data_IF_953025379683
#
_entry.id   IF_953025379683
#
_cell.length_a   1.000
_cell.length_b   1.000
_cell.length_c   1.000
_cell.angle_alpha   90.00
_cell.angle_beta   90.00
_cell.angle_gamma   90.00
#
_symmetry.space_group_name_H-M   'P 1'
#
loop_
_entity.id
_entity.type
_entity.pdbx_description
1 polymer ?
#
# COMPACT_ATOMS: atom_id res chain seq x y z
N UNK A 1 -14.09 15.47 -2.99
CA UNK A 1 -14.29 16.50 -1.90
C UNK A 1 -13.19 16.15 -1.02
N UNK A 2 -11.78 16.53 -0.67
CA UNK A 2 -10.67 16.27 0.42
C UNK A 2 -11.52 16.98 1.93
N UNK A 3 -10.42 16.43 2.81
CA UNK A 3 -10.47 17.16 4.21
C UNK A 3 -10.12 18.09 4.11
N UNK A 4 -11.10 19.37 3.93
CA UNK A 4 -10.52 20.81 4.40
C UNK A 4 -9.38 21.01 5.30
N UNK A 5 -9.35 19.84 6.03
CA UNK A 5 -8.60 20.33 7.34
C UNK A 5 -6.91 20.05 7.15
N UNK A 6 -6.53 19.58 6.35
CA UNK A 6 -5.50 18.76 5.76
C UNK A 6 -5.00 17.32 7.00
N UNK A 7 -5.62 17.09 7.75
CA UNK A 7 -5.68 15.58 8.64
C UNK A 7 -5.29 14.62 7.75
N UNK A 8 -4.55 14.22 8.67
CA UNK A 8 -3.58 12.46 7.82
C UNK A 8 -4.80 11.55 8.55
N UNK A 9 -5.27 10.59 8.31
CA UNK A 9 -5.38 9.42 8.39
C UNK A 9 -5.47 8.99 10.34
N UNK A 10 -3.72 9.73 10.75
CA UNK A 10 -3.33 9.14 11.47
C UNK A 10 -3.59 10.35 12.57
N UNK A 11 -3.99 12.00 11.98
CA UNK A 11 -4.71 12.88 12.93
C UNK A 11 -6.00 12.08 13.49
N UNK A 12 -6.95 11.75 12.93
CA UNK A 12 -8.09 10.93 13.34
C UNK A 12 -8.39 9.59 13.61
N UNK A 13 -7.38 9.37 13.73
CA UNK A 13 -6.61 7.75 14.79
C UNK A 13 -6.13 8.21 16.17
N UNK A 14 -5.76 8.94 16.30
CA UNK A 14 -4.78 9.97 17.13
C UNK A 14 -5.84 10.62 18.08
N UNK A 15 -6.71 11.63 17.61
CA UNK A 15 -8.01 12.09 18.50
C UNK A 15 -9.17 11.77 18.32
N UNK A 16 -9.46 10.09 18.54
CA UNK A 16 -10.57 8.90 18.43
C UNK A 16 -9.83 8.42 19.72
N UNK A 17 -8.69 8.46 20.25
CA UNK A 17 -8.18 7.22 20.94
C UNK A 17 -7.62 5.59 20.36
N UNK A 18 -8.01 5.69 19.04
CA UNK A 18 -7.62 3.94 18.67
C UNK A 18 -6.59 3.89 18.20
N UNK A 19 -5.86 3.38 19.66
CA UNK A 19 -4.37 2.94 19.52
C UNK A 19 -3.81 1.69 18.17
N UNK A 20 -4.63 1.32 18.17
CA UNK A 20 -4.43 -0.38 17.02
C UNK A 20 -4.09 0.16 15.72
N UNK A 21 -5.31 1.51 15.40
CA UNK A 21 -5.33 1.98 14.12
C UNK A 21 -3.75 2.64 14.26
N UNK A 22 -3.56 3.37 15.23
CA UNK A 22 -2.52 4.30 14.93
C UNK A 22 -1.04 3.68 14.93
N UNK A 23 -0.93 2.80 15.50
CA UNK A 23 -0.05 1.35 15.54
C UNK A 23 0.12 1.20 14.21
N UNK A 24 -0.79 0.48 13.45
CA UNK A 24 -0.78 -0.19 12.04
C UNK A 24 -0.28 1.07 11.17
N UNK A 25 -1.02 2.32 11.16
CA UNK A 25 -0.26 3.57 10.46
C UNK A 25 1.23 4.14 10.65
N UNK A 26 1.44 4.16 12.05
CA UNK A 26 3.07 4.23 12.13
C UNK A 26 4.09 3.45 11.43
N UNK A 27 3.58 1.84 11.39
CA UNK A 27 4.10 0.61 10.91
C UNK A 27 3.91 0.53 9.09
N UNK A 28 2.98 1.50 8.80
CA UNK A 28 2.82 1.80 7.45
C UNK A 28 4.01 2.97 6.85
N UNK A 29 4.73 3.65 7.55
CA UNK A 29 5.59 4.23 6.94
C UNK A 29 5.20 5.58 7.15
N UNK A 30 3.58 6.08 7.54
CA UNK A 30 3.16 7.54 7.55
C UNK A 30 3.90 8.34 7.73
N UNK A 31 3.61 9.76 7.18
CA UNK A 31 4.65 10.55 8.39
C UNK A 31 3.84 11.36 9.74
N UNK A 32 4.39 10.43 10.58
CA UNK A 32 3.85 10.91 11.80
C UNK A 32 4.07 11.99 12.54
N UNK A 33 4.85 13.14 11.95
CA UNK A 33 4.98 14.12 12.23
C UNK A 33 4.19 15.43 11.50
N UNK A 34 3.65 14.46 10.25
CA UNK A 34 2.90 15.31 9.23
C UNK A 34 1.90 16.39 10.00
N UNK A 35 1.71 17.76 9.75
CA UNK A 35 0.73 18.36 10.60
C UNK A 35 -0.53 18.96 9.55
N UNK A 36 -1.64 19.39 10.63
CA UNK A 36 -3.22 19.65 9.70
C UNK A 36 -2.78 21.03 9.49
N UNK A 37 -3.97 21.68 8.62
CA UNK A 37 -4.16 23.30 8.41
C UNK A 37 -3.83 23.98 9.47
N UNK A 38 -3.94 23.57 11.04
CA UNK A 38 -3.89 24.81 11.65
C UNK A 38 -2.75 24.21 12.39
N UNK A 39 -1.90 23.51 12.19
CA UNK A 39 0.30 23.25 12.79
C UNK A 39 -0.04 22.07 13.57
N UNK A 40 -1.22 21.20 14.00
CA UNK A 40 -1.54 20.03 14.65
C UNK A 40 -0.76 18.86 14.32
N UNK A 41 0.40 18.14 14.82
CA UNK A 41 0.39 16.77 14.74
C UNK A 41 -0.15 15.84 15.38
N UNK A 42 -0.85 14.80 14.64
CA UNK A 42 -1.59 13.77 15.44
C UNK A 42 -0.89 13.44 17.00
N UNK A 43 0.14 13.76 17.45
CA UNK A 43 0.63 13.50 18.72
C UNK A 43 -0.31 14.79 19.37
N UNK A 44 -0.50 15.98 19.04
CA UNK A 44 -1.40 17.06 19.53
C UNK A 44 -2.51 16.98 19.91
N UNK A 45 -2.84 15.82 18.90
CA UNK A 45 -4.57 15.39 18.92
C UNK A 45 -5.16 14.49 19.46
N UNK A 46 -3.99 13.23 19.52
CA UNK A 46 -4.05 12.41 21.26
C UNK A 46 -4.05 12.86 22.28
N UNK A 47 -3.09 14.15 22.57
CA UNK A 47 -3.24 14.62 23.87
C UNK A 47 -4.61 15.84 23.77
N UNK A 48 -4.47 16.42 23.20
CA UNK A 48 -6.21 17.16 23.03
C UNK A 48 -7.15 16.07 23.79
N UNK A 49 -7.39 15.16 22.91
CA UNK A 49 -8.40 14.28 23.15
C UNK A 49 -8.11 13.61 24.86
N UNK A 50 -6.77 13.92 25.10
CA UNK A 50 -6.72 12.46 26.59
C UNK A 50 -7.42 13.96 27.37
N UNK A 51 -6.79 15.23 27.66
CA UNK A 51 -7.41 16.53 28.34
C UNK A 51 -9.28 16.44 28.47
N UNK A 52 -9.52 16.17 27.22
CA UNK A 52 -11.09 16.25 27.18
C UNK A 52 -11.72 15.01 27.91
N UNK A 53 -10.77 14.27 27.95
CA UNK A 53 -11.78 12.38 28.94
C UNK A 53 -11.36 13.16 30.32
N UNK A 54 -10.14 13.19 30.15
CA UNK A 54 -9.92 14.21 32.11
C UNK A 54 -10.70 15.07 32.47
N UNK A 55 -11.35 16.03 31.81
CA UNK A 55 -12.23 17.04 32.15
C UNK A 55 -13.58 16.56 32.32
N UNK A 56 -14.14 15.75 31.81
CA UNK A 56 -14.96 15.51 31.69
C UNK A 56 -15.50 14.61 32.58
N UNK A 57 -14.39 14.31 33.33
CA UNK A 57 -14.44 13.55 34.69
C UNK A 57 -14.59 13.84 36.13
N UNK A 58 -14.53 15.14 35.76
CA UNK A 58 -14.25 16.10 36.75
C UNK A 58 -16.10 16.79 37.25
N UNK A 59 -16.70 16.53 36.40
CA UNK A 59 -18.07 16.85 36.72
C UNK A 59 -19.28 16.21 36.75
N UNK A 60 -19.34 15.53 37.69
CA UNK A 60 -19.93 14.48 38.59
C UNK A 60 -21.21 15.28 38.28
N UNK A 61 -22.84 14.60 38.18
CA UNK A 61 -24.31 13.80 38.17
C UNK A 61 -24.94 13.14 37.30
N UNK A 62 -25.70 12.58 37.45
CA UNK A 62 -25.68 11.61 36.88
C UNK A 62 -26.91 11.37 36.15
N UNK A 63 -27.18 10.40 34.73
CA UNK A 63 -28.39 10.23 34.33
C UNK A 63 -28.46 8.81 34.07
N UNK A 64 -29.41 7.64 34.94
CA UNK A 64 -29.92 6.42 34.38
C UNK A 64 -30.14 6.17 33.12
N UNK A 65 -29.55 5.49 32.21
CA UNK A 65 -29.98 4.82 31.22
C UNK A 65 -29.47 3.08 31.22
N UNK A 66 -30.50 2.45 31.15
CA UNK A 66 -30.49 0.86 31.59
C UNK A 66 -29.22 0.29 30.47
N UNK A 67 -28.87 -1.12 30.64
CA UNK A 67 -27.64 -1.79 29.71
C UNK A 67 -28.72 -2.17 28.58
N UNK A 68 -28.80 -2.07 27.40
CA UNK A 68 -29.04 -2.92 26.27
C UNK A 68 -28.08 -2.67 24.88
N UNK A 69 -27.59 -3.60 24.95
CA UNK A 69 -26.73 -4.38 23.99
C UNK A 69 -26.35 -3.99 22.66
N UNK A 70 -24.68 -4.62 22.79
CA UNK A 70 -23.84 -5.23 21.35
C UNK A 70 -23.57 -4.03 20.57
N UNK A 71 -22.69 -2.60 21.31
CA UNK A 71 -21.25 -2.25 20.58
C UNK A 71 -20.04 -2.42 21.03
N UNK A 72 -19.32 -3.32 19.85
CA UNK A 72 -17.86 -3.27 20.45
C UNK A 72 -17.36 -2.19 19.90
N UNK A 73 -17.48 -1.08 20.78
CA UNK A 73 -16.82 -0.18 20.83
C UNK A 73 -15.63 -0.44 21.95
N UNK A 74 -14.22 -0.40 21.06
CA UNK A 74 -13.07 -0.70 21.27
C UNK A 74 -13.24 0.84 22.11
N UNK A 75 -12.62 0.61 23.50
CA UNK A 75 -12.07 1.60 24.81
C UNK A 75 -11.05 2.39 24.23
N UNK A 76 -11.30 3.89 24.01
CA UNK A 76 -10.16 4.62 23.49
C UNK A 76 -9.38 4.33 24.41
N UNK A 77 -7.92 4.40 24.16
CA UNK A 77 -6.55 4.12 24.84
C UNK A 77 -5.76 5.48 24.22
N UNK A 78 -6.08 6.53 24.88
CA UNK A 78 -5.55 8.00 24.59
C UNK A 78 -3.49 7.38 25.00
N UNK A 79 -3.27 7.18 26.09
CA UNK A 79 -2.30 7.14 26.83
C UNK A 79 -1.37 5.95 25.28
N UNK A 80 -1.79 5.31 25.25
CA UNK A 80 -1.24 3.97 24.53
C UNK A 80 -1.25 4.65 22.97
N UNK A 81 -2.14 5.85 22.45
CA UNK A 81 -1.69 6.28 21.39
C UNK A 81 -0.73 7.44 21.38
N UNK A 82 -0.52 8.05 22.64
CA UNK A 82 0.67 9.05 22.97
C UNK A 82 1.83 8.54 22.70
N UNK A 83 2.28 6.88 23.77
CA UNK A 83 3.39 6.40 23.56
C UNK A 83 3.70 6.33 21.83
N UNK A 84 2.62 5.26 21.53
CA UNK A 84 3.27 5.21 20.26
C UNK A 84 3.67 6.19 19.32
N UNK A 85 3.06 7.43 19.19
CA UNK A 85 3.17 8.42 18.28
C UNK A 85 4.76 8.82 18.98
N UNK A 86 5.22 9.45 20.56
CA UNK A 86 6.11 9.54 20.82
C UNK A 86 7.36 8.62 20.28
N UNK A 87 6.99 7.06 20.24
CA UNK A 87 8.06 6.20 20.14
C UNK A 87 8.48 6.31 18.69
N UNK A 88 7.72 6.38 17.41
CA UNK A 88 7.69 7.17 16.45
C UNK A 88 8.54 7.93 15.78
N UNK A 89 7.60 9.06 16.59
CA UNK A 89 8.37 10.55 16.64
C UNK A 89 10.00 10.76 17.19
N UNK A 90 10.17 10.13 17.99
CA UNK A 90 11.58 10.00 18.28
C UNK A 90 12.68 9.54 17.59
N UNK A 91 12.20 8.43 16.72
CA UNK A 91 13.17 7.22 15.97
C UNK A 91 13.48 7.99 14.56
N UNK A 92 12.89 9.32 14.14
CA UNK A 92 13.73 9.99 12.76
C UNK A 92 15.15 10.54 13.34
N UNK A 93 15.55 10.58 14.43
CA UNK A 93 17.09 10.74 14.59
C UNK A 93 17.91 9.44 14.80
N UNK A 94 17.46 8.51 14.06
CA UNK A 94 18.44 7.41 14.46
C UNK A 94 17.29 6.24 13.61
N UNK A 95 17.63 6.38 12.58
CA UNK A 95 16.48 5.11 11.36
C UNK A 95 16.61 4.11 12.27
N UNK A 96 15.49 3.39 11.49
CA UNK A 96 14.98 2.08 11.41
C UNK A 96 13.38 2.00 11.32
N UNK A 97 13.41 1.21 10.31
CA UNK A 97 12.26 0.56 9.83
C UNK A 97 11.20 1.17 9.17
N UNK A 98 11.07 2.12 8.01
CA UNK A 98 10.07 2.23 7.13
C UNK A 98 10.77 2.49 5.72
N UNK A 99 12.03 3.15 5.80
CA UNK A 99 12.72 2.91 4.42
C UNK A 99 12.87 2.22 4.05
N UNK A 100 13.07 0.57 4.41
CA UNK A 100 13.45 -0.75 3.99
C UNK A 100 13.52 -0.88 2.94
N UNK A 101 11.33 -1.33 2.97
CA UNK A 101 10.62 -1.90 2.37
C UNK A 101 10.88 -1.22 1.01
N UNK A 102 10.67 -0.07 0.75
CA UNK A 102 10.54 0.47 -0.61
C UNK A 102 12.09 0.07 -0.85
N UNK A 103 13.59 0.45 -0.41
CA UNK A 103 14.67 0.26 -0.72
C UNK A 103 15.05 -1.36 -0.68
N UNK A 104 14.40 -2.22 -0.28
CA UNK A 104 14.31 -3.67 -0.34
C UNK A 104 13.97 -3.86 -1.40
N UNK A 105 12.36 -3.46 -2.29
CA UNK A 105 12.16 -3.69 -3.22
C UNK A 105 12.19 -3.45 -4.54
N UNK A 106 13.33 -2.15 -4.35
CA UNK A 106 13.86 -1.51 -5.49
C UNK A 106 15.44 -2.65 -5.36
N UNK A 107 15.67 -2.84 -4.35
CA UNK A 107 17.41 -3.73 -4.24
C UNK A 107 16.90 -5.40 -5.19
N UNK A 108 15.40 -5.34 -4.92
CA UNK A 108 15.16 -7.09 -5.52
C UNK A 108 14.52 -6.61 -7.09
N UNK A 109 14.41 -5.77 -7.37
CA UNK A 109 14.24 -4.93 -8.99
C UNK A 109 15.55 -5.16 -9.12
N UNK A 110 16.21 -4.14 -8.80
CA UNK A 110 17.94 -4.77 -9.41
C UNK A 110 18.50 -5.72 -9.73
N UNK A 111 18.45 -6.49 -8.18
CA UNK A 111 19.01 -8.03 -8.21
C UNK A 111 18.04 -9.01 -8.93
N UNK A 112 16.79 -8.78 -9.64
CA UNK A 112 15.87 -9.28 -10.71
C UNK A 112 16.76 -9.17 -12.55
N UNK A 113 17.13 -8.05 -12.36
CA UNK A 113 17.60 -7.52 -14.40
C UNK A 113 19.04 -7.33 -13.73
N UNK A 114 20.04 -7.50 -12.84
CA UNK A 114 21.36 -7.11 -12.63
C UNK A 114 22.22 -8.05 -13.13
N UNK A 115 23.52 -7.70 -13.40
CA UNK A 115 23.99 -8.89 -13.47
C UNK A 115 25.40 -8.81 -13.10
N UNK A 116 26.16 -9.73 -11.98
CA UNK A 116 27.67 -9.16 -11.60
C UNK A 116 28.82 -8.84 -12.26
N UNK A 117 28.86 -7.57 -12.25
CA UNK A 117 29.88 -6.53 -13.02
C UNK A 117 31.07 -5.98 -11.81
N UNK A 118 32.31 -6.05 -11.88
CA UNK A 118 33.13 -5.66 -11.16
C UNK A 118 33.24 -5.95 -9.83
N UNK A 119 32.61 -7.12 -9.71
CA UNK A 119 32.24 -7.89 -8.39
C UNK A 119 31.25 -7.04 -7.47
N UNK A 120 30.14 -6.45 -8.15
CA UNK A 120 28.85 -5.83 -7.51
C UNK A 120 27.84 -6.20 -8.71
N UNK A 121 26.68 -6.28 -8.23
CA UNK A 121 25.72 -5.93 -8.84
C UNK A 121 25.23 -4.87 -9.74
N UNK A 122 25.41 -4.75 -10.89
CA UNK A 122 25.10 -3.85 -11.65
C UNK A 122 24.01 -4.06 -13.14
N UNK A 123 23.32 -2.78 -13.47
CA UNK A 123 22.90 -2.72 -14.80
C UNK A 123 23.23 -2.13 -15.26
N UNK A 124 23.84 -2.99 -17.51
CA UNK A 124 24.00 -2.19 -17.99
C UNK A 124 22.72 -1.25 -19.01
N UNK A 125 22.73 -0.38 -20.03
CA UNK A 125 21.74 0.24 -20.94
C UNK A 125 20.88 -1.04 -21.11
N UNK A 126 21.18 -2.13 -21.82
CA UNK A 126 20.50 -3.22 -22.25
C UNK A 126 19.99 -3.78 -21.08
N UNK A 127 19.84 -4.12 -19.72
CA UNK A 127 19.79 -4.56 -18.35
C UNK A 127 18.60 -3.33 -18.02
N UNK A 128 18.94 -2.22 -18.16
CA UNK A 128 17.66 -1.05 -18.02
C UNK A 128 16.42 -1.13 -18.99
N UNK A 129 16.91 -1.64 -20.37
CA UNK A 129 15.89 -1.74 -20.88
C UNK A 129 14.81 -2.82 -20.68
N UNK A 130 15.76 -3.80 -20.35
CA UNK A 130 14.95 -5.07 -20.16
C UNK A 130 13.92 -4.90 -18.93
N UNK A 131 14.23 -4.24 -17.93
CA UNK A 131 13.89 -3.79 -16.65
C UNK A 131 12.62 -2.61 -16.89
N UNK A 132 12.85 -1.88 -17.81
CA UNK A 132 11.34 -0.77 -17.99
C UNK A 132 10.85 -1.87 -19.15
N UNK A 133 11.04 -2.95 -19.60
CA UNK A 133 10.05 -3.66 -20.61
C UNK A 133 9.38 -5.01 -19.55
N UNK A 134 10.12 -5.40 -18.60
CA UNK A 134 9.37 -6.13 -17.13
C UNK A 134 8.62 -5.66 -16.64
N UNK A 135 8.53 -4.25 -16.30
CA UNK A 135 7.85 -3.48 -15.16
C UNK A 135 6.48 -3.25 -16.78
N UNK A 136 6.41 -3.64 -17.73
CA UNK A 136 5.03 -2.80 -18.65
C UNK A 136 5.83 -1.89 -19.37
N UNK A 137 6.55 -1.13 -19.26
CA UNK A 137 7.01 0.11 -19.85
C UNK A 137 7.59 -0.09 -20.99
N UNK A 138 7.22 0.73 -23.00
CA UNK A 138 8.05 0.21 -24.01
C UNK A 138 9.10 1.36 -24.58
N UNK A 139 9.84 1.72 -23.79
CA UNK A 139 10.45 2.83 -23.82
C UNK A 139 11.42 2.80 -25.55
N UNK A 140 11.17 3.39 -26.18
CA UNK A 140 12.21 3.90 -27.37
C UNK A 140 13.87 3.69 -26.87
N UNK A 141 14.95 3.14 -27.69
CA UNK A 141 16.21 3.02 -27.39
C UNK A 141 17.28 4.45 -26.73
N UNK A 142 16.67 5.51 -27.47
CA UNK A 142 16.71 6.55 -27.55
C UNK A 142 16.53 7.48 -26.25
N UNK A 143 15.31 6.96 -25.63
CA UNK A 143 14.54 6.96 -23.94
C UNK A 143 15.68 6.01 -23.32
N UNK A 144 15.57 5.23 -23.33
CA UNK A 144 16.45 3.85 -22.40
C UNK A 144 18.26 4.74 -22.23
N UNK A 145 18.68 5.17 -23.56
CA UNK A 145 19.86 5.86 -23.22
C UNK A 145 20.14 6.89 -22.08
N UNK A 146 19.01 8.43 -22.66
CA UNK A 146 18.78 9.03 -21.87
C UNK A 146 18.70 8.69 -20.39
N UNK A 147 17.42 7.86 -20.23
CA UNK A 147 17.57 7.54 -18.58
C UNK A 147 18.92 6.91 -18.04
N UNK A 148 19.86 6.28 -18.64
CA UNK A 148 20.48 5.20 -18.29
C UNK A 148 21.62 6.30 -17.65
N UNK A 149 21.84 7.63 -19.37
CA UNK A 149 23.11 8.66 -18.84
C UNK A 149 23.18 9.28 -17.37
N UNK A 150 21.79 9.41 -16.99
CA UNK A 150 20.95 10.26 -15.78
C UNK A 150 21.44 9.32 -14.68
N UNK A 151 21.37 7.85 -14.96
CA UNK A 151 21.54 7.36 -13.36
C UNK A 151 22.87 6.66 -13.00
N UNK A 152 23.25 6.42 -14.51
CA UNK A 152 24.89 6.30 -14.78
C UNK A 152 25.84 7.65 -14.11
N UNK A 153 26.32 7.83 -12.95
CA UNK A 153 26.37 9.29 -11.82
C UNK A 153 27.89 9.34 -12.43
N UNK A 154 28.48 8.43 -11.75
CA UNK A 154 30.11 8.53 -12.50
C UNK A 154 30.88 8.13 -13.92
N UNK A 155 30.13 8.00 -14.32
CA UNK A 155 29.80 7.44 -16.35
C UNK A 155 30.89 6.23 -16.14
N UNK A 156 30.59 5.19 -15.62
CA UNK A 156 31.32 4.24 -15.95
C UNK A 156 30.48 3.40 -16.85
N UNK A 157 29.52 3.72 -17.38
CA UNK A 157 28.86 2.34 -18.03
C UNK A 157 27.75 1.23 -17.31
N UNK A 158 27.56 1.76 -16.04
CA UNK A 158 26.92 0.93 -15.16
C UNK A 158 26.07 1.77 -14.10
N UNK A 159 25.07 1.25 -13.74
CA UNK A 159 23.90 1.29 -12.72
C UNK A 159 24.25 0.76 -11.18
N UNK A 160 25.20 0.99 -10.55
CA UNK A 160 25.06 -0.21 -9.14
C UNK A 160 23.98 0.00 -8.33
N UNK A 161 23.59 -0.62 -7.19
CA UNK A 161 22.33 -0.50 -6.55
C UNK A 161 22.73 1.10 -5.88
N UNK A 162 23.65 1.58 -5.39
CA UNK A 162 23.49 3.05 -4.89
C UNK A 162 22.74 4.02 -5.91
N UNK A 163 23.20 3.68 -6.84
CA UNK A 163 23.15 4.99 -8.10
C UNK A 163 21.06 3.92 -8.62
N UNK A 164 21.01 3.11 -8.64
CA UNK A 164 19.81 2.68 -9.02
C UNK A 164 18.54 2.89 -7.77
N UNK A 165 18.83 3.01 -6.74
CA UNK A 165 18.29 3.84 -5.64
C UNK A 165 18.08 5.25 -5.65
N UNK A 166 18.99 5.83 -5.92
CA UNK A 166 19.06 7.32 -6.07
C UNK A 166 18.49 7.59 -7.27
N UNK A 167 18.94 6.91 -8.20
CA UNK A 167 17.70 7.41 -9.95
C UNK A 167 16.54 6.98 -10.24
N UNK A 168 16.16 5.96 -9.04
CA UNK A 168 14.57 5.19 -9.25
C UNK A 168 14.03 6.10 -9.87
N UNK A 169 13.36 6.84 -9.10
CA UNK A 169 12.22 7.74 -9.93
C UNK A 169 12.66 8.27 -11.07
N UNK A 170 13.81 8.29 -12.08
CA UNK A 170 14.38 8.15 -13.34
C UNK A 170 13.47 7.80 -14.03
N UNK A 171 13.89 6.19 -13.47
CA UNK A 171 13.36 4.52 -14.48
C UNK A 171 11.85 4.88 -14.28
N UNK A 172 11.28 5.19 -13.24
CA UNK A 172 10.26 5.06 -12.51
C UNK A 172 9.65 5.67 -12.47
N UNK A 173 9.83 6.87 -13.04
CA UNK A 173 9.38 8.01 -13.24
C UNK A 173 8.35 8.59 -14.06
N UNK A 174 8.09 7.23 -15.23
CA UNK A 174 6.94 7.50 -16.38
C UNK A 174 6.13 6.41 -15.54
N UNK A 175 5.47 6.85 -14.08
CA UNK A 175 4.77 6.05 -13.10
C UNK A 175 4.46 4.19 -13.67
N UNK A 176 4.72 3.67 -13.07
CA UNK A 176 4.77 2.32 -13.55
C UNK A 176 3.15 1.60 -13.13
N UNK A 177 2.54 0.87 -13.25
CA UNK A 177 1.21 1.00 -13.04
C UNK A 177 1.27 0.16 -11.38
N UNK A 178 0.95 1.32 -11.20
CA UNK A 178 0.33 1.67 -9.05
C UNK A 178 -0.66 0.78 -8.68
N UNK A 179 0.15 -0.31 -8.77
CA UNK A 179 -0.73 -1.47 -7.98
C UNK A 179 -1.33 -1.07 -6.69
N UNK A 180 -2.71 -0.36 -6.49
CA UNK A 180 -3.71 -0.41 -5.36
C UNK A 180 -4.23 -1.26 -4.80
N UNK A 181 -3.53 -1.45 -3.79
CA UNK A 181 -4.25 -2.66 -2.82
C UNK A 181 -5.62 -2.45 -1.96
N UNK A 182 -6.62 -2.78 -2.28
CA UNK A 182 -8.14 -2.60 -1.15
C UNK A 182 -8.19 -3.84 -1.00
N UNK A 183 -7.74 -3.59 0.80
CA UNK A 183 -8.18 -4.50 2.04
C UNK A 183 -9.27 -4.29 2.73
N UNK A 184 -10.11 -4.93 3.46
CA UNK A 184 -11.58 -4.70 3.97
C UNK A 184 -12.18 -6.31 4.52
N UNK A 185 -12.51 -5.80 5.55
CA UNK A 185 -14.02 -7.53 5.57
C UNK A 185 -14.78 -7.55 5.37
N UNK A 186 -16.00 -8.16 5.24
CA UNK A 186 -16.59 -8.28 5.19
C UNK A 186 -17.49 -7.35 5.26
N UNK A 187 -18.84 -6.21 4.76
CA UNK A 187 -19.72 -5.16 5.48
C UNK A 187 -18.68 -3.83 5.04
N UNK A 188 -17.12 -3.97 4.98
CA UNK A 188 -16.68 -2.39 5.23
C UNK A 188 -16.86 -1.67 4.29
N UNK A 189 -17.54 -1.97 3.09
CA UNK A 189 -17.80 -1.00 2.06
C UNK A 189 -16.79 -0.72 0.90
N UNK A 190 -15.92 -1.71 0.99
CA UNK A 190 -14.44 -1.51 -0.04
C UNK A 190 -15.19 -1.39 -1.69
N UNK A 191 -16.09 -1.93 -2.28
CA UNK A 191 -17.04 -1.98 -3.18
C UNK A 191 -16.98 -1.11 -3.84
N UNK A 192 -17.84 0.20 -2.51
CA UNK A 192 -18.19 0.99 -2.53
C UNK A 192 -16.72 2.10 -2.88
N UNK A 193 -16.06 1.75 -2.11
CA UNK A 193 -14.57 2.66 -2.45
C UNK A 193 -14.33 2.45 -3.33
N UNK A 194 -14.15 1.08 -4.18
CA UNK A 194 -13.41 0.67 -5.51
C UNK A 194 -13.60 1.13 -6.19
N UNK A 195 -15.85 1.33 -6.58
CA UNK A 195 -16.36 2.23 -7.56
C UNK A 195 -15.68 3.79 -7.53
N UNK A 196 -15.56 4.17 -6.66
CA UNK A 196 -15.21 5.97 -6.37
C UNK A 196 -13.97 5.73 -7.13
N UNK A 197 -12.89 4.80 -6.26
CA UNK A 197 -11.55 5.37 -6.54
C UNK A 197 -11.67 4.94 -8.40
N UNK A 198 -12.44 4.09 -9.26
CA UNK A 198 -12.67 3.86 -10.52
C UNK A 198 -12.87 5.23 -11.40
N UNK A 199 -14.02 5.40 -10.61
CA UNK A 199 -14.59 6.86 -11.13
C UNK A 199 -13.68 8.42 -11.04
N UNK A 200 -12.94 8.24 -9.45
CA UNK A 200 -12.41 9.55 -9.88
C UNK A 200 -11.09 9.95 -9.86
N UNK A 201 -10.47 8.23 -10.08
CA UNK A 201 -8.72 7.98 -10.02
C UNK A 201 -8.48 7.70 -11.80
N UNK A 202 -9.32 7.05 -12.35
CA UNK A 202 -9.45 6.33 -13.61
C UNK A 202 -8.58 5.38 -13.76
N UNK A 203 -8.72 4.75 -12.49
CA UNK A 203 -7.69 2.95 -12.12
C UNK A 203 -8.36 1.99 -13.17
N UNK A 204 -7.70 0.72 -13.35
CA UNK A 204 -8.72 -0.31 -13.69
C UNK A 204 -9.00 -1.03 -12.39
N UNK A 205 -10.29 -1.84 -12.21
CA UNK A 205 -10.28 -2.39 -10.84
C UNK A 205 -10.48 -3.79 -11.79
N UNK A 206 -9.69 -4.82 -10.60
CA UNK A 206 -9.51 -5.67 -10.35
C UNK A 206 -10.08 -6.44 -9.54
N UNK A 207 -11.39 -7.36 -9.33
CA UNK A 207 -11.77 -7.71 -8.20
C UNK A 207 -11.58 -9.51 -8.43
N UNK A 208 -10.90 -10.48 -7.43
CA UNK A 208 -10.92 -11.20 -7.48
C UNK A 208 -11.68 -12.10 -7.86
N UNK A 209 -12.70 -12.11 -7.28
CA UNK A 209 -14.59 -12.73 -7.33
C UNK A 209 -14.99 -12.45 -8.43
N UNK A 210 -15.14 -11.10 -9.07
CA UNK A 210 -15.06 -11.25 -10.40
C UNK A 210 -14.19 -11.77 -11.48
N UNK A 211 -13.29 -12.15 -11.83
CA UNK A 211 -12.40 -12.86 -12.61
C UNK A 211 -12.91 -14.26 -12.45
N UNK A 212 -13.14 -15.26 -11.54
CA UNK A 212 -13.37 -16.23 -10.70
C UNK A 212 -15.18 -16.48 -11.71
N UNK A 213 -16.03 -15.82 -11.45
CA UNK A 213 -17.22 -15.47 -11.92
C UNK A 213 -17.23 -15.35 -13.05
N UNK A 214 -16.09 -14.85 -13.93
CA UNK A 214 -16.16 -14.69 -15.96
C UNK A 214 -15.62 -15.99 -15.68
N UNK A 215 -14.72 -16.50 -15.16
CA UNK A 215 -14.14 -18.15 -15.78
C UNK A 215 -15.23 -19.00 -15.80
N UNK A 216 -16.04 -18.86 -14.77
CA UNK A 216 -16.87 -19.96 -14.50
C UNK A 216 -18.30 -19.62 -15.68
N UNK A 217 -18.64 -18.43 -15.92
CA UNK A 217 -19.48 -17.97 -17.11
C UNK A 217 -18.53 -18.53 -18.71
N UNK A 218 -17.55 -18.55 -18.81
CA UNK A 218 -16.52 -18.91 -20.25
C UNK A 218 -16.80 -20.57 -20.32
N UNK A 219 -17.26 -21.31 -19.46
CA UNK A 219 -17.70 -22.64 -19.14
C UNK A 219 -16.47 -23.14 -19.39
N UNK A 220 -15.03 -22.78 -19.01
CA UNK A 220 -13.42 -23.89 -18.90
C UNK A 220 -13.78 -24.61 -17.70
N UNK A 221 -12.99 -25.40 -18.38
CA UNK A 221 -12.79 -26.37 -17.58
C UNK A 221 -11.71 -26.29 -16.16
N UNK A 222 -11.35 -24.96 -16.08
CA UNK A 222 -11.32 -24.35 -14.99
C UNK A 222 -12.14 -23.62 -14.40
N UNK A 223 -13.18 -23.22 -15.29
CA UNK A 223 -14.16 -22.55 -14.69
C UNK A 223 -15.35 -23.54 -14.03
N UNK A 224 -15.22 -24.88 -14.22
CA UNK A 224 -16.05 -26.08 -14.10
C UNK A 224 -15.41 -26.07 -12.04
N UNK A 225 -14.19 -26.30 -12.45
CA UNK A 225 -13.42 -26.84 -11.06
C UNK A 225 -13.66 -25.29 -9.91
N UNK A 226 -13.80 -24.38 -10.16
CA UNK A 226 -13.90 -23.07 -9.98
C UNK A 226 -15.33 -22.89 -9.05
N UNK A 227 -16.28 -23.60 -9.98
CA UNK A 227 -17.68 -23.23 -9.73
C UNK A 227 -18.06 -24.20 -8.40
N UNK A 228 -17.63 -24.87 -8.46
CA UNK A 228 -17.28 -25.89 -7.38
C UNK A 228 -16.86 -25.83 -6.17
N UNK A 229 -15.62 -25.10 -6.20
CA UNK A 229 -14.65 -24.77 -5.00
C UNK A 229 -15.96 -23.54 -4.37
N UNK A 230 -15.90 -22.64 -5.29
CA UNK A 230 -16.80 -21.56 -4.95
C UNK A 230 -18.41 -22.00 -4.01
N UNK A 231 -18.49 -23.13 -4.74
CA UNK A 231 -19.71 -23.59 -4.09
C UNK A 231 -20.18 -24.13 -2.89
N UNK A 232 -18.41 -24.55 -2.21
CA UNK A 232 -18.41 -25.28 -1.17
C UNK A 232 -17.73 -24.49 -0.01
N UNK A 233 -17.92 -23.19 -0.27
CA UNK A 233 -17.13 -22.25 0.46
C UNK A 233 -15.45 -21.97 0.45
N UNK A 234 -15.44 -22.47 -0.08
CA UNK A 234 -13.71 -23.25 -0.14
C UNK A 234 -12.87 -21.78 -0.96
N UNK A 235 -11.42 -22.05 -0.76
CA UNK A 235 -10.17 -20.77 -1.47
C UNK A 235 -9.75 -21.96 -2.71
N UNK A 236 -9.83 -20.61 -3.90
CA UNK A 236 -9.17 -21.25 -4.96
C UNK A 236 -7.73 -21.10 -4.74
N UNK A 237 -6.81 -22.05 -5.25
CA UNK A 237 -5.51 -22.43 -5.13
C UNK A 237 -4.67 -20.57 -5.27
N UNK A 238 -3.53 -20.34 -4.67
CA UNK A 238 -2.68 -19.36 -5.09
C UNK A 238 -2.49 -19.08 -6.42
N UNK A 239 -1.73 -20.00 -6.85
CA UNK A 239 -1.43 -20.66 -8.22
C UNK A 239 -2.27 -19.84 -9.38
N UNK A 240 -3.35 -20.91 -9.25
CA UNK A 240 -5.04 -20.54 -9.98
C UNK A 240 -4.70 -18.99 -9.81
N UNK A 241 -5.15 -18.06 -8.92
CA UNK A 241 -5.93 -16.92 -8.47
C UNK A 241 -4.43 -15.69 -9.42
N UNK A 242 -3.10 -16.15 -9.01
CA UNK A 242 -1.88 -15.34 -9.54
C UNK A 242 -2.20 -15.37 -11.20
N UNK A 243 -2.10 -16.53 -11.43
CA UNK A 243 -2.55 -16.60 -12.96
C UNK A 243 -3.70 -15.95 -13.66
N UNK A 244 -4.28 -16.08 -13.29
CA UNK A 244 -5.70 -15.40 -13.64
C UNK A 244 -5.81 -13.65 -13.77
N UNK A 245 -4.82 -13.27 -12.29
CA UNK A 245 -4.62 -11.70 -12.18
C UNK A 245 -3.61 -11.42 -12.89
N UNK A 246 -2.44 -12.07 -12.95
CA UNK A 246 -1.43 -11.43 -14.10
C UNK A 246 -1.61 -11.44 -15.42
N UNK A 247 -2.32 -12.48 -16.30
CA UNK A 247 -2.76 -12.49 -17.29
C UNK A 247 -3.79 -11.32 -17.35
N UNK A 248 -5.04 -10.80 -16.60
CA UNK A 248 -5.81 -10.39 -16.42
C UNK A 248 -5.11 -8.42 -16.48
N UNK A 249 -3.57 -8.49 -15.56
CA UNK A 249 -3.13 -6.80 -15.69
C UNK A 249 -2.41 -7.23 -16.51
N UNK A 250 -1.78 -8.20 -17.67
CA UNK A 250 -1.24 -7.57 -18.98
C UNK A 250 -2.16 -7.40 -19.94
N UNK A 251 -3.69 -7.59 -19.78
CA UNK A 251 -5.06 -6.50 -20.70
C UNK A 251 -4.57 -4.85 -20.37
N UNK A 252 -3.91 -4.67 -19.14
CA UNK A 252 -4.00 -3.13 -19.20
C UNK A 252 -2.70 -2.38 -18.94
N UNK A 253 -1.68 -2.67 -20.38
CA UNK A 253 -0.46 -1.90 -19.62
C UNK A 253 -0.34 -0.32 -19.57
N UNK A 254 0.48 -0.10 -18.99
CA UNK A 254 0.41 1.39 -18.11
C UNK A 254 -0.65 1.76 -17.69
N UNK A 255 -1.54 1.04 -17.13
CA UNK A 255 -2.38 1.47 -16.31
C UNK A 255 -2.40 1.12 -14.95
N UNK A 256 -3.00 1.64 -14.22
CA UNK A 256 -2.92 2.05 -12.44
C UNK A 256 -4.12 0.90 -12.07
N UNK A 257 -3.66 -0.22 -11.62
CA UNK A 257 -4.62 -1.09 -11.32
C UNK A 257 -5.47 -1.54 -9.82
N UNK A 258 -6.47 -1.66 -9.34
CA UNK A 258 -6.98 -1.50 -8.22
C UNK A 258 -7.03 -3.21 -7.77
N UNK A 259 -6.12 -3.62 -7.01
CA UNK A 259 -6.71 -4.95 -6.68
C UNK A 259 -7.97 -5.50 -5.79
N UNK A 260 -9.13 -5.86 -5.63
CA UNK A 260 -9.77 -5.81 -4.90
C UNK A 260 -10.23 -7.45 -4.24
N UNK A 261 -9.82 -8.00 -2.77
CA UNK A 261 -9.58 -9.26 -2.47
C UNK A 261 -8.92 -9.76 -3.15
N UNK A 262 -7.96 -9.28 -3.45
CA UNK A 262 -6.35 -10.14 -3.63
C UNK A 262 -5.01 -9.40 -3.15
N UNK A 263 -4.17 -9.84 -2.42
CA UNK A 263 -3.96 -11.08 -2.36
C UNK A 263 -5.16 -11.45 -1.00
N UNK A 264 -5.17 -12.79 -0.86
CA UNK A 264 -6.00 -13.49 0.18
C UNK A 264 -5.26 -14.29 0.99
N UNK A 265 -4.20 -14.81 0.42
CA UNK A 265 -3.31 -15.30 1.83
C UNK A 265 -1.66 -14.81 1.83
N UNK A 266 -1.09 -15.14 2.49
CA UNK A 266 0.37 -14.97 2.51
C UNK A 266 1.35 -15.73 0.90
N UNK A 267 1.10 -16.81 0.61
CA UNK A 267 1.33 -17.44 -0.54
C UNK A 267 1.03 -16.51 -1.78
N UNK A 268 -0.21 -16.06 -2.19
CA UNK A 268 -0.76 -14.67 -2.97
C UNK A 268 -0.09 -13.36 -3.04
N UNK A 269 0.53 -13.38 -1.75
CA UNK A 269 1.27 -12.26 -1.41
C UNK A 269 2.62 -11.96 -2.18
N UNK A 270 3.28 -13.59 -1.88
CA UNK A 270 4.81 -14.08 -2.47
C UNK A 270 4.82 -14.48 -3.87
N UNK A 271 3.63 -15.22 -4.27
CA UNK A 271 3.79 -15.62 -5.82
C UNK A 271 3.20 -14.08 -6.59
#
# INVERSE_FOLDING_TARGET
QGDYDRRTPLHLAAGEGHAAIVQLLCESGVDVNATDRWGNRPLDDAWNFSKKLTSNSSSGEGEEGGPNTNDNHETPHPAACIQILEQYGAQRGTSLSAGNVEQDALLDLLHKYAQIRNGEPSLDWQDVKNLLTGIGQDPTDQVVQKLFQVADKDGDGLVNAQEFVQHSDTFLGGRPARIILVVGGPGSGKGLLCERLVKECGVVHLSSGELLRDEVAKGTVLGQQVKEIMAQGGLVSSAMMVTLMNNRMKDHPGKRILLDGFPRSQENAQD
#
